data_IF_540068837440
#
_entry.id   IF_540068837440
#
_cell.length_a   1.000
_cell.length_b   1.000
_cell.length_c   1.000
_cell.angle_alpha   90.00
_cell.angle_beta   90.00
_cell.angle_gamma   90.00
#
_symmetry.space_group_name_H-M   'P 1'
#
loop_
_entity.id
_entity.type
_entity.pdbx_description
1 polymer ?
#
# COMPACT_ATOMS: atom_id res chain seq x y z
N UNK A 1 3.58 -8.21 6.66
CA UNK A 1 3.44 -8.31 7.54
C UNK A 1 3.46 -8.84 8.33
N UNK A 2 3.66 -9.90 8.86
CA UNK A 2 3.90 -10.48 9.48
C UNK A 2 5.37 -10.85 10.64
N UNK A 3 6.11 -10.03 9.99
CA UNK A 3 7.30 -9.24 10.48
C UNK A 3 7.54 -7.79 10.43
N UNK A 4 5.90 -7.03 9.93
CA UNK A 4 5.94 -5.61 9.62
C UNK A 4 7.41 -4.82 8.94
N UNK A 5 7.61 -5.29 8.30
CA UNK A 5 8.99 -4.44 7.30
C UNK A 5 8.71 -3.95 6.12
N UNK A 6 6.92 -3.85 5.93
CA UNK A 6 6.95 -3.23 4.74
C UNK A 6 6.45 -1.91 5.31
N UNK A 7 6.75 -0.71 4.33
CA UNK A 7 6.21 0.70 4.79
C UNK A 7 5.49 1.32 3.60
N UNK A 8 5.25 0.64 2.69
CA UNK A 8 4.59 1.28 1.42
C UNK A 8 3.89 0.09 0.77
N UNK A 9 2.96 0.13 0.07
CA UNK A 9 2.57 -0.76 -0.79
C UNK A 9 2.22 0.35 -2.06
N UNK A 10 2.65 0.04 -3.18
CA UNK A 10 2.65 0.29 -4.50
C UNK A 10 2.78 -0.22 -6.00
N UNK A 11 1.98 0.46 -6.87
CA UNK A 11 1.62 -0.68 -7.63
C UNK A 11 2.47 -1.15 -9.00
N UNK A 12 3.78 -0.76 -8.98
CA UNK A 12 5.00 -0.82 -9.69
C UNK A 12 3.88 -0.78 -11.69
N UNK A 13 3.07 -0.47 -11.92
CA UNK A 13 1.90 -0.33 -13.33
C UNK A 13 2.89 0.34 -14.17
N UNK A 14 2.89 -0.49 -15.46
CA UNK A 14 3.80 0.26 -16.73
C UNK A 14 2.30 0.24 -17.46
N UNK A 15 1.39 -0.87 -17.71
CA UNK A 15 0.21 -0.61 -18.86
C UNK A 15 -0.60 -1.33 -18.08
N UNK A 16 -1.57 -1.65 -19.08
CA UNK A 16 -3.05 -2.09 -18.77
C UNK A 16 -3.26 -3.44 -18.90
N UNK A 17 -2.23 -3.82 -19.21
CA UNK A 17 -2.21 -5.93 -19.73
C UNK A 17 -1.28 -7.00 -18.90
N UNK A 18 0.17 -6.49 -18.94
CA UNK A 18 1.19 -7.53 -18.20
C UNK A 18 1.19 -6.83 -16.98
N UNK A 19 1.37 -5.51 -16.98
CA UNK A 19 1.47 -4.61 -15.43
C UNK A 19 0.61 -3.67 -15.47
N UNK A 20 -0.59 -4.50 -14.56
CA UNK A 20 -1.82 -3.03 -14.75
C UNK A 20 -1.17 -2.96 -12.95
N UNK A 21 -2.38 -1.79 -12.54
CA UNK A 21 -2.33 -1.47 -11.11
C UNK A 21 -3.80 -2.87 -10.88
N UNK A 22 -3.19 -3.62 -9.60
CA UNK A 22 -3.68 -4.41 -8.38
C UNK A 22 -4.46 -3.39 -6.96
N UNK A 23 -4.07 -2.17 -7.12
CA UNK A 23 -4.22 -1.59 -5.66
C UNK A 23 -4.90 -1.73 -4.92
N UNK A 24 -6.16 -1.62 -5.13
CA UNK A 24 -7.74 -1.74 -4.62
C UNK A 24 -7.80 -3.40 -4.12
N UNK A 25 -7.18 -4.22 -4.65
CA UNK A 25 -7.27 -5.33 -4.55
C UNK A 25 -6.23 -6.24 -3.32
N UNK A 26 -5.13 -5.83 -3.45
CA UNK A 26 -4.55 -5.53 -2.78
C UNK A 26 -4.68 -4.82 -1.07
N UNK A 27 -5.27 -3.39 -1.30
CA UNK A 27 -5.61 -3.20 0.07
C UNK A 27 -6.35 -3.85 0.75
N UNK A 28 -8.05 -4.26 -0.44
CA UNK A 28 -8.59 -5.21 0.55
C UNK A 28 -8.31 -6.10 0.99
N UNK A 29 -7.46 -7.32 0.69
CA UNK A 29 -6.62 -8.51 1.25
C UNK A 29 -6.17 -7.96 2.65
N UNK A 30 -4.96 -7.04 2.56
CA UNK A 30 -3.95 -6.25 3.60
C UNK A 30 -5.77 -5.81 4.68
N UNK A 31 -6.64 -4.83 4.46
CA UNK A 31 -7.66 -4.68 5.25
C UNK A 31 -8.19 -6.00 5.72
N UNK A 32 -8.33 -6.95 5.16
CA UNK A 32 -9.19 -8.58 5.59
C UNK A 32 -8.11 -9.44 6.79
N UNK A 33 -7.30 -9.33 6.22
CA UNK A 33 -6.20 -9.69 7.08
C UNK A 33 -5.02 -9.36 7.87
N UNK A 34 -4.99 -8.22 7.95
CA UNK A 34 -4.38 -7.21 9.13
C UNK A 34 -5.43 -5.90 9.77
N UNK A 35 -6.30 -5.69 8.97
CA UNK A 35 -7.44 -4.70 9.72
C UNK A 35 -7.29 -3.37 8.74
N UNK A 36 -8.12 -2.32 8.86
CA UNK A 36 -8.68 -1.42 8.03
C UNK A 36 -7.47 -0.20 8.13
N UNK A 37 -6.89 -0.27 9.72
CA UNK A 37 -5.51 1.04 9.91
C UNK A 37 -4.66 0.21 9.24
N UNK A 38 -4.04 -0.51 9.06
CA UNK A 38 -3.16 -1.37 8.77
C UNK A 38 -2.93 -0.76 7.00
N UNK A 39 -4.41 -0.81 6.64
CA UNK A 39 -4.23 -1.10 5.02
C UNK A 39 -4.48 0.78 5.00
N UNK A 40 -5.16 1.26 5.84
CA UNK A 40 -4.69 2.93 5.25
C UNK A 40 -2.86 3.03 5.26
N UNK A 41 -3.14 2.48 6.55
CA UNK A 41 -1.41 3.09 6.93
C UNK A 41 -0.16 3.09 5.70
N UNK A 42 -0.34 1.43 4.67
CA UNK A 42 0.58 1.42 4.19
C UNK A 42 -0.34 1.86 2.64
N UNK A 43 -0.99 2.59 1.97
CA UNK A 43 -1.69 2.38 1.23
C UNK A 43 -2.09 4.35 0.88
N UNK A 44 -2.43 4.83 1.94
CA UNK A 44 -2.31 5.81 1.95
C UNK A 44 -1.78 7.00 2.83
N UNK A 45 -1.54 6.61 4.20
CA UNK A 45 -0.75 7.81 5.40
C UNK A 45 0.95 7.48 5.12
N UNK A 46 1.59 6.70 4.58
CA UNK A 46 2.87 6.65 4.64
C UNK A 46 3.30 6.77 3.73
N UNK A 47 2.23 6.98 2.08
CA UNK A 47 2.89 7.62 0.85
C UNK A 47 2.64 8.58 1.05
N UNK A 48 1.64 9.49 1.74
CA UNK A 48 1.41 10.74 1.89
C UNK A 48 2.23 11.55 3.14
N UNK A 49 2.88 11.23 3.73
CA UNK A 49 4.18 11.57 4.39
C UNK A 49 5.13 11.42 3.49
N UNK A 50 5.49 10.65 3.10
CA UNK A 50 6.98 10.64 1.85
C UNK A 50 6.53 11.65 0.69
N UNK A 51 5.34 12.00 0.36
CA UNK A 51 5.30 13.44 -0.34
C UNK A 51 5.27 14.45 0.50
N UNK A 52 4.98 14.46 1.08
CA UNK A 52 4.73 15.87 2.41
C UNK A 52 6.25 16.03 2.78
N UNK A 53 7.03 15.25 2.62
CA UNK A 53 8.61 14.83 3.09
C UNK A 53 8.41 15.13 4.65
N UNK A 54 7.84 13.98 5.07
CA UNK A 54 7.44 13.50 6.81
C UNK A 54 8.02 12.58 7.28
N UNK A 55 8.38 12.22 8.29
CA UNK A 55 8.97 10.97 8.97
C UNK A 55 7.60 10.16 8.70
N UNK A 56 8.21 9.03 7.74
CA UNK A 56 7.01 7.73 8.28
C UNK A 56 7.39 7.14 9.95
#
# INVERSE_FOLDING_TARGET
MERDLVHVIASDMHNLDSRPPYMEDARQIISKKYGRDKAEELFVENPRKIIMDQII
#
